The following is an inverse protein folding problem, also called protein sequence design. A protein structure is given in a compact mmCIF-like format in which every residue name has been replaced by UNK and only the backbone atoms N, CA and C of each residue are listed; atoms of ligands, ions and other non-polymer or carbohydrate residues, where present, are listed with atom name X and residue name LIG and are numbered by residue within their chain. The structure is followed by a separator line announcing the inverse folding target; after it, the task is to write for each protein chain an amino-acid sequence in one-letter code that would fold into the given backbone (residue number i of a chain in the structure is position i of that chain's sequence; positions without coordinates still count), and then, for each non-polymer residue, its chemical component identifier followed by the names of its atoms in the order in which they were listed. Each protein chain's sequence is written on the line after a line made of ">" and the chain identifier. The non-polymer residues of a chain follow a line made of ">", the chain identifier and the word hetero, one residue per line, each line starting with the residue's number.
data_IF_791071972580
#
_entry.id   IF_791071972580
#
_cell.length_a   1.000
_cell.length_b   1.000
_cell.length_c   1.000
_cell.angle_alpha   90.00
_cell.angle_beta   90.00
_cell.angle_gamma   90.00
#
_symmetry.space_group_name_H-M   'P 1'
#
loop_
_entity.id
_entity.type
_entity.pdbx_description
1 polymer ?
#
# COMPACT_ATOMS: atom_id res chain seq x y z
N UNK A 1 58.08 55.04 -25.81
CA UNK A 1 58.54 54.82 -24.62
C UNK A 1 57.79 52.56 -23.96
N UNK A 2 58.25 52.19 -24.11
CA UNK A 2 58.44 51.09 -23.83
C UNK A 2 57.86 50.84 -22.47
N UNK A 3 56.54 51.13 -21.46
CA UNK A 3 56.17 50.64 -20.11
C UNK A 3 56.38 48.85 -20.02
N UNK A 4 57.87 49.53 -19.01
CA UNK A 4 58.14 47.52 -18.41
C UNK A 4 57.15 47.36 -17.00
N UNK A 5 56.36 46.41 -17.67
CA UNK A 5 55.18 45.55 -16.76
C UNK A 5 56.28 45.41 -15.81
N UNK A 6 56.37 45.68 -14.44
CA UNK A 6 56.60 45.24 -13.51
C UNK A 6 55.86 43.83 -12.92
N UNK A 7 57.25 42.85 -12.92
CA UNK A 7 56.70 41.46 -12.76
C UNK A 7 56.28 41.11 -11.00
N UNK A 8 55.50 40.58 -10.76
CA UNK A 8 55.53 40.15 -8.95
C UNK A 8 56.90 39.65 -8.62
N UNK A 9 56.94 39.87 -7.84
CA UNK A 9 58.10 39.31 -6.70
C UNK A 9 57.69 38.01 -5.93
N UNK A 10 58.25 36.57 -6.07
CA UNK A 10 57.83 35.70 -5.86
C UNK A 10 56.99 35.71 -3.94
N UNK A 11 58.54 36.94 -3.52
CA UNK A 11 57.48 37.17 -2.01
C UNK A 11 56.29 37.56 -1.96
N UNK A 12 55.74 39.00 -2.51
CA UNK A 12 54.82 39.05 -3.16
C UNK A 12 53.71 38.08 -3.46
N UNK A 13 53.94 36.84 -4.21
CA UNK A 13 52.67 36.22 -4.59
C UNK A 13 52.67 35.27 -3.29
N UNK A 14 53.74 34.81 -2.61
CA UNK A 14 53.62 34.13 -1.29
C UNK A 14 53.17 34.74 -0.26
N UNK A 15 53.11 36.01 -0.06
CA UNK A 15 52.29 36.94 0.56
C UNK A 15 50.58 36.83 0.68
N UNK A 16 50.03 37.11 -0.60
CA UNK A 16 49.11 36.53 -0.84
C UNK A 16 48.22 35.20 -1.22
N UNK A 17 49.28 33.92 -1.23
CA UNK A 17 48.49 32.99 -0.88
C UNK A 17 48.19 33.04 0.33
N UNK A 18 49.02 32.85 1.55
CA UNK A 18 48.96 32.87 2.82
C UNK A 18 47.78 33.48 3.55
N UNK A 19 47.70 35.01 2.91
CA UNK A 19 46.78 35.64 3.09
C UNK A 19 45.44 34.84 3.03
N UNK A 20 45.02 34.80 1.68
CA UNK A 20 43.99 34.23 1.11
C UNK A 20 43.73 32.75 1.53
N UNK A 21 45.30 31.66 2.20
CA UNK A 21 44.72 30.64 2.88
C UNK A 21 43.84 31.20 4.19
N UNK A 22 44.46 32.13 5.02
CA UNK A 22 43.67 32.44 6.17
C UNK A 22 42.24 33.28 5.92
N UNK A 23 41.90 33.61 4.95
CA UNK A 23 41.01 34.14 4.74
C UNK A 23 39.84 33.15 4.06
N UNK A 24 40.14 32.44 3.83
CA UNK A 24 39.63 30.76 2.99
C UNK A 24 39.00 29.91 4.62
N UNK A 25 40.56 29.93 5.17
CA UNK A 25 39.74 28.97 6.38
C UNK A 25 38.87 29.68 7.51
N UNK A 26 38.97 30.93 7.92
CA UNK A 26 37.96 31.24 8.76
C UNK A 26 36.41 31.91 7.97
N UNK A 27 36.18 32.10 6.54
CA UNK A 27 35.33 32.82 6.15
C UNK A 27 34.68 31.75 5.68
N UNK A 28 35.17 30.38 4.78
CA UNK A 28 34.19 29.33 4.36
C UNK A 28 33.47 28.52 5.67
N UNK A 29 33.83 27.95 6.53
CA UNK A 29 33.22 27.86 7.78
C UNK A 29 32.24 28.59 7.75
N UNK A 30 32.02 29.74 8.26
CA UNK A 30 30.72 30.65 8.21
C UNK A 30 29.84 30.70 7.16
N UNK A 31 30.40 30.84 6.17
CA UNK A 31 29.63 30.83 4.71
C UNK A 31 28.92 29.80 4.44
N UNK A 32 29.41 28.69 4.94
CA UNK A 32 28.80 27.47 5.05
C UNK A 32 27.54 26.85 5.69
N UNK A 33 27.65 27.82 7.01
CA UNK A 33 27.35 27.95 7.90
C UNK A 33 25.54 28.67 7.94
N UNK A 34 26.20 29.79 7.06
CA UNK A 34 24.97 30.31 6.85
C UNK A 34 23.98 30.39 5.44
N UNK A 35 24.85 29.23 5.24
CA UNK A 35 24.17 28.69 3.69
C UNK A 35 22.93 27.45 4.10
N UNK A 36 23.71 26.85 5.51
CA UNK A 36 23.36 25.75 5.72
C UNK A 36 21.80 26.36 6.97
N UNK A 37 21.81 27.30 7.39
CA UNK A 37 20.66 27.89 8.24
C UNK A 37 19.85 28.74 7.52
N UNK A 38 19.76 29.55 5.96
CA UNK A 38 19.17 29.60 5.15
C UNK A 38 18.60 28.46 4.50
N UNK A 39 18.90 27.57 3.94
CA UNK A 39 18.24 26.18 3.40
C UNK A 39 17.27 25.84 4.54
N UNK A 40 17.82 25.60 5.79
CA UNK A 40 16.93 25.43 7.03
C UNK A 40 15.70 26.47 7.17
N UNK A 41 15.65 27.05 7.06
CA UNK A 41 14.94 28.47 7.07
C UNK A 41 13.81 28.54 5.80
N UNK A 42 14.16 28.58 5.00
CA UNK A 42 13.69 28.62 3.89
C UNK A 42 12.59 26.92 3.80
N UNK A 43 13.60 25.66 4.20
CA UNK A 43 12.53 24.37 4.49
C UNK A 43 11.49 24.57 5.35
N UNK A 44 12.05 25.10 6.56
CA UNK A 44 10.38 25.33 7.47
C UNK A 44 9.52 26.33 6.83
N UNK A 45 9.56 27.25 6.66
CA UNK A 45 9.05 27.90 5.67
C UNK A 45 7.91 27.59 4.56
N UNK A 46 8.67 26.58 3.72
CA UNK A 46 7.46 25.87 2.74
C UNK A 46 6.79 25.00 3.26
N UNK A 47 7.14 24.09 4.88
CA UNK A 47 6.30 23.04 5.51
C UNK A 47 4.96 24.14 6.21
N UNK A 48 5.60 24.97 6.70
CA UNK A 48 4.42 26.17 7.28
C UNK A 48 3.28 26.72 6.02
N UNK A 49 4.00 26.68 4.52
CA UNK A 49 2.68 27.12 3.80
C UNK A 49 2.03 25.99 3.63
N UNK A 50 2.58 24.58 3.09
CA UNK A 50 1.74 24.06 3.46
C UNK A 50 0.48 23.92 4.25
N UNK A 51 1.28 23.68 5.18
CA UNK A 51 0.26 23.08 6.53
C UNK A 51 -0.65 24.80 6.30
N UNK A 52 -0.67 25.72 6.31
CA UNK A 52 -1.56 27.29 6.09
C UNK A 52 -2.69 26.69 4.69
N UNK A 53 -1.87 26.51 3.46
CA UNK A 53 -3.15 25.66 2.37
C UNK A 53 -3.69 24.44 2.84
N UNK A 54 -3.30 23.32 3.43
CA UNK A 54 -3.93 22.49 3.93
C UNK A 54 -5.54 22.72 4.67
N UNK A 55 -4.54 23.44 5.73
CA UNK A 55 -6.10 24.05 6.34
C UNK A 55 -7.55 24.69 5.86
N UNK A 56 -6.34 25.41 4.81
CA UNK A 56 -7.55 26.27 3.87
C UNK A 56 -8.57 25.78 2.69
N UNK A 57 -7.78 24.47 2.58
CA UNK A 57 -8.22 23.30 1.72
C UNK A 57 -9.17 22.60 2.42
N UNK A 58 -9.13 22.29 3.57
CA UNK A 58 -10.14 21.42 4.01
C UNK A 58 -11.28 22.73 4.58
N UNK A 59 -11.28 23.49 4.87
CA UNK A 59 -12.31 24.25 4.68
C UNK A 59 -13.14 24.29 3.60
N UNK A 60 -12.94 24.28 2.19
CA UNK A 60 -13.02 24.52 0.92
C UNK A 60 -14.03 23.33 0.93
N UNK A 61 -13.40 22.02 1.75
CA UNK A 61 -14.11 21.02 0.91
C UNK A 61 -15.34 20.89 2.13
N UNK A 62 -15.33 21.04 3.63
CA UNK A 62 -16.05 21.16 4.45
C UNK A 62 -17.04 22.07 4.17
N UNK A 63 -17.16 23.21 3.33
CA UNK A 63 -18.15 24.02 2.54
C UNK A 63 -18.89 23.01 1.40
N UNK A 64 -17.96 22.20 0.32
CA UNK A 64 -18.60 21.60 -0.19
C UNK A 64 -19.09 20.65 0.04
N UNK A 65 -19.31 20.00 0.97
CA UNK A 65 -19.38 18.43 1.47
C UNK A 65 -18.47 17.20 0.47
N UNK A 66 -17.31 17.76 0.57
CA UNK A 66 -16.62 17.01 -0.18
C UNK A 66 -15.65 15.84 0.83
N UNK A 67 -16.19 15.18 1.34
CA UNK A 67 -14.96 13.93 2.45
C UNK A 67 -13.66 13.32 1.32
N UNK A 68 -13.11 13.92 0.48
CA UNK A 68 -12.14 13.25 0.03
C UNK A 68 -10.80 13.44 0.98
N UNK A 69 -9.71 13.21 1.14
CA UNK A 69 -8.52 13.06 1.74
C UNK A 69 -8.01 14.13 0.77
N UNK A 70 -7.04 15.04 1.57
CA UNK A 70 -6.37 15.82 1.74
C UNK A 70 -5.03 15.46 1.54
N UNK A 71 -4.20 15.70 0.22
CA UNK A 71 -2.89 14.87 -0.20
C UNK A 71 -2.09 16.44 -0.21
N UNK A 72 -0.93 16.07 -0.04
CA UNK A 72 0.15 16.99 -0.39
C UNK A 72 0.13 17.85 -1.71
N UNK A 73 -0.21 16.90 -3.05
CA UNK A 73 -0.19 17.01 -4.61
C UNK A 73 -1.42 17.89 -4.28
N UNK A 74 -2.44 17.79 -3.80
CA UNK A 74 -3.87 18.58 -4.20
C UNK A 74 -3.22 20.40 -3.22
N UNK A 75 -2.69 20.69 -2.97
CA UNK A 75 -1.81 22.12 -2.37
C UNK A 75 -0.90 22.14 -2.84
N UNK A 76 0.33 22.07 -3.00
CA UNK A 76 1.26 22.19 -3.99
C UNK A 76 1.82 21.68 -5.10
N UNK A 77 2.06 21.93 -5.98
CA UNK A 77 2.65 21.49 -6.69
C UNK A 77 4.70 21.11 -6.57
N UNK A 78 4.45 20.53 -5.55
CA UNK A 78 5.54 19.78 -5.04
C UNK A 78 6.45 19.88 -6.15
N UNK A 79 7.91 20.94 -6.13
CA UNK A 79 8.86 20.30 -7.31
C UNK A 79 9.68 19.47 -7.17
N UNK A 80 9.41 18.66 -8.10
CA UNK A 80 9.68 17.09 -7.53
C UNK A 80 11.49 16.97 -7.41
N UNK A 81 12.07 18.24 -7.83
CA UNK A 81 13.74 18.21 -7.39
C UNK A 81 13.45 18.49 -6.31
N UNK A 82 13.15 19.40 -5.54
CA UNK A 82 12.91 19.84 -4.15
C UNK A 82 12.66 19.22 -2.69
N UNK A 83 11.79 18.68 -3.17
CA UNK A 83 10.50 17.56 -1.81
C UNK A 83 10.76 16.30 -2.54
N UNK A 84 10.84 15.63 -1.13
CA UNK A 84 10.96 14.01 -1.78
C UNK A 84 9.04 13.33 -1.27
N UNK A 85 9.35 12.76 -0.11
CA UNK A 85 8.22 12.11 0.79
C UNK A 85 7.17 13.70 1.27
N UNK A 86 5.82 13.62 1.50
CA UNK A 86 5.34 14.74 2.26
C UNK A 86 3.60 13.63 2.37
N UNK A 87 3.55 13.98 4.06
CA UNK A 87 2.33 13.69 4.27
C UNK A 87 1.79 14.82 4.99
N UNK A 88 0.47 15.03 4.71
CA UNK A 88 -0.96 15.73 6.13
C UNK A 88 -1.74 14.78 6.74
N UNK A 89 -1.62 15.61 7.66
CA UNK A 89 -2.34 15.08 9.09
C UNK A 89 -3.45 16.09 9.66
N UNK A 90 -4.75 15.86 9.87
CA UNK A 90 -5.22 16.72 10.70
C UNK A 90 -5.64 16.68 11.76
N UNK A 91 -5.42 17.43 13.45
CA UNK A 91 -5.64 17.20 14.30
C UNK A 91 -6.76 18.60 14.90
N UNK A 92 -8.51 18.55 15.04
CA UNK A 92 -9.22 19.23 14.21
C UNK A 92 -9.17 19.69 13.18
N UNK A 93 -9.23 21.32 13.16
CA UNK A 93 -8.66 22.29 12.14
C UNK A 93 -7.13 22.26 11.75
N UNK A 94 -6.21 21.97 12.62
CA UNK A 94 -5.03 22.23 12.71
C UNK A 94 -4.30 21.21 11.90
N UNK A 95 -3.40 21.88 10.75
CA UNK A 95 -3.05 20.76 9.52
C UNK A 95 -1.28 20.26 10.21
N UNK A 96 -1.09 19.00 10.21
CA UNK A 96 0.42 18.98 10.84
C UNK A 96 1.01 17.98 9.47
N UNK A 97 2.14 19.12 9.03
CA UNK A 97 2.86 18.48 7.56
C UNK A 97 4.18 17.72 7.92
N UNK A 98 4.28 16.78 7.44
CA UNK A 98 5.81 16.17 7.71
C UNK A 98 6.84 16.13 6.36
N UNK A 99 7.34 16.13 6.21
CA UNK A 99 8.33 16.64 4.93
C UNK A 99 9.39 16.12 4.46
N UNK A 100 10.02 15.39 3.43
CA UNK A 100 11.05 15.22 3.08
C UNK A 100 11.80 16.43 2.34
N UNK A 101 12.96 16.50 2.48
CA UNK A 101 13.70 17.39 1.43
C UNK A 101 14.71 16.60 0.52
N UNK A 102 14.54 16.98 -0.70
CA UNK A 102 15.41 16.42 -2.28
C UNK A 102 16.42 17.76 -2.74
N UNK A 103 17.34 17.24 -3.27
CA UNK A 103 17.79 17.92 -4.11
C UNK A 103 18.22 19.01 -3.38
N UNK A 104 18.13 20.49 -3.57
CA UNK A 104 18.65 21.88 -2.97
C UNK A 104 18.51 21.62 -1.30
N UNK A 105 17.31 20.57 -0.44
CA UNK A 105 17.04 20.74 0.65
C UNK A 105 16.90 19.09 0.83
N UNK A 106 18.15 18.24 -0.02
CA UNK A 106 19.03 16.87 0.58
C UNK A 106 19.00 17.06 1.95
N UNK A 107 19.03 16.10 3.12
CA UNK A 107 19.29 15.68 4.01
C UNK A 107 18.21 16.36 5.49
N UNK A 108 17.68 17.39 4.94
CA UNK A 108 16.31 17.99 5.94
C UNK A 108 14.74 17.43 5.85
N UNK A 109 14.51 17.35 7.38
CA UNK A 109 13.32 17.05 7.18
C UNK A 109 12.18 18.09 8.26
N UNK A 110 11.11 17.85 8.23
CA UNK A 110 10.45 18.75 9.82
C UNK A 110 9.19 17.03 9.55
N UNK A 111 8.71 17.29 10.88
CA UNK A 111 7.88 16.55 11.40
C UNK A 111 6.88 17.52 11.90
N UNK A 112 5.52 16.83 11.39
CA UNK A 112 4.26 17.29 12.34
C UNK A 112 4.48 18.90 12.20
N UNK A 113 4.85 19.55 11.39
CA UNK A 113 5.25 21.07 11.18
C UNK A 113 3.36 21.73 10.71
N UNK A 114 3.25 22.58 11.68
CA UNK A 114 1.83 23.38 11.96
C UNK A 114 2.27 24.98 10.77
N UNK A 115 1.02 25.56 10.09
CA UNK A 115 1.31 27.09 10.09
C UNK A 115 2.21 27.84 11.02
N UNK A 116 2.19 27.61 12.22
CA UNK A 116 2.73 28.41 13.25
C UNK A 116 4.28 28.21 13.58
N UNK A 117 4.31 26.59 13.71
CA UNK A 117 5.42 26.45 14.15
C UNK A 117 6.09 24.80 12.94
N UNK A 118 7.16 24.76 12.70
CA UNK A 118 8.32 23.92 12.14
C UNK A 118 9.45 24.00 11.84
N UNK A 119 10.12 22.83 12.57
CA UNK A 119 11.40 22.86 12.97
C UNK A 119 11.94 21.92 12.16
N UNK A 120 13.03 21.89 11.45
CA UNK A 120 14.36 21.10 10.19
C UNK A 120 15.08 20.77 11.34
N UNK A 121 14.63 19.16 10.95
CA UNK A 121 15.74 18.07 11.47
C UNK A 121 16.67 18.16 10.13
N UNK A 122 17.49 16.89 10.60
CA UNK A 122 18.13 16.13 10.08
C UNK A 122 17.66 14.93 9.45
N UNK A 123 17.70 14.79 8.20
CA UNK A 123 17.05 12.93 7.99
C UNK A 123 18.43 12.23 7.10
N UNK A 124 18.52 10.83 7.49
CA UNK A 124 19.60 10.39 6.30
C UNK A 124 18.70 9.37 5.44
N UNK A 125 18.76 9.17 4.51
CA UNK A 125 17.96 8.38 3.85
C UNK A 125 18.67 7.31 3.49
N UNK A 126 17.78 5.80 4.15
CA UNK A 126 18.58 4.69 3.86
C UNK A 126 19.16 4.14 2.54
N UNK A 127 20.68 3.21 2.42
CA UNK A 127 21.48 3.02 0.98
C UNK A 127 19.82 1.90 0.60
N UNK A 128 19.74 1.84 -0.89
CA UNK A 128 19.29 1.00 -1.81
C UNK A 128 20.11 -0.56 -1.37
N UNK A 129 19.06 -1.25 -1.80
CA UNK A 129 19.48 -2.76 -0.90
C UNK A 129 18.28 -3.70 -1.43
N UNK A 130 18.57 -4.74 -0.37
CA UNK A 130 17.62 -6.00 -0.41
C UNK A 130 16.40 -4.94 -0.05
N UNK A 131 14.98 -5.35 -0.63
CA UNK A 131 13.94 -4.70 -0.77
C UNK A 131 13.01 -4.96 1.05
N UNK A 132 13.49 -6.01 1.46
CA UNK A 132 12.98 -5.67 2.36
C UNK A 132 13.65 -5.38 3.68
N UNK A 133 15.14 -4.93 3.71
CA UNK A 133 16.00 -4.33 4.37
C UNK A 133 16.04 -2.72 4.33
N UNK A 134 15.54 -2.61 3.08
CA UNK A 134 14.88 -1.10 2.78
C UNK A 134 14.10 -0.72 3.35
N UNK A 135 12.89 -1.22 3.86
CA UNK A 135 11.17 -0.96 3.68
C UNK A 135 11.66 -0.85 5.63
N UNK A 136 12.39 -1.51 5.99
CA UNK A 136 12.49 -2.42 7.38
C UNK A 136 13.30 -0.84 8.14
N UNK A 137 14.07 -0.31 7.06
CA UNK A 137 14.96 0.60 7.72
C UNK A 137 14.66 2.16 7.10
N UNK A 138 13.29 2.18 6.11
CA UNK A 138 12.26 3.57 6.46
C UNK A 138 11.44 3.17 7.74
N UNK A 139 11.12 2.39 7.74
CA UNK A 139 9.94 2.28 9.11
C UNK A 139 10.78 2.54 10.17
N UNK A 140 12.17 2.24 10.44
CA UNK A 140 12.85 2.41 11.78
C UNK A 140 12.96 3.94 11.91
N UNK A 141 13.47 4.74 10.84
CA UNK A 141 13.55 5.86 10.91
C UNK A 141 11.78 6.72 11.42
N UNK A 142 11.32 7.54 12.20
CA UNK A 142 10.50 8.10 12.80
C UNK A 142 9.85 8.80 11.20
N UNK A 143 10.35 10.15 10.70
CA UNK A 143 10.03 10.64 9.74
C UNK A 143 9.56 9.94 8.69
N UNK A 144 10.75 8.83 7.84
CA UNK A 144 10.27 8.23 6.97
C UNK A 144 9.72 7.51 7.06
N UNK A 145 8.92 6.61 8.56
CA UNK A 145 7.77 5.83 8.88
C UNK A 145 6.60 7.05 8.25
N UNK A 146 6.06 7.72 8.86
CA UNK A 146 5.36 8.75 8.76
C UNK A 146 5.34 9.29 7.11
N UNK A 147 6.31 9.97 6.28
CA UNK A 147 6.20 10.30 5.41
C UNK A 147 6.37 9.45 4.32
N UNK A 148 6.45 7.80 4.59
CA UNK A 148 6.16 6.94 3.45
C UNK A 148 4.96 6.34 3.81
N UNK A 149 4.19 6.95 4.93
CA UNK A 149 2.48 5.96 5.11
C UNK A 149 2.96 4.30 5.48
N UNK A 150 4.18 4.19 6.67
CA UNK A 150 4.20 2.63 7.34
C UNK A 150 4.14 2.65 8.49
N UNK A 151 3.26 1.32 8.56
CA UNK A 151 2.96 1.28 10.43
C UNK A 151 3.18 -0.60 10.60
N UNK A 152 3.23 -0.43 11.55
CA UNK A 152 3.24 -2.32 11.63
C UNK A 152 1.79 -2.69 11.88
N UNK A 153 1.18 -3.71 11.38
CA UNK A 153 -0.05 -4.33 12.26
C UNK A 153 -0.41 -4.43 13.55
N UNK A 154 -1.07 -4.51 14.56
CA UNK A 154 -1.30 -5.01 15.46
C UNK A 154 -1.53 -6.97 15.90
N UNK A 155 -1.30 -7.49 14.79
CA UNK A 155 -1.07 -8.67 14.76
C UNK A 155 -0.02 -9.30 15.58
N UNK A 156 -0.11 -10.77 15.91
CA UNK A 156 1.45 -10.86 16.23
C UNK A 156 2.20 -11.17 15.50
N UNK A 157 2.50 -11.16 13.96
CA UNK A 157 3.22 -11.02 13.47
C UNK A 157 3.86 -10.03 13.15
N UNK A 158 2.98 -8.64 13.31
CA UNK A 158 3.60 -7.17 13.12
C UNK A 158 4.18 -6.95 12.16
N UNK A 159 3.56 -7.54 11.58
CA UNK A 159 3.74 -7.21 9.46
C UNK A 159 4.01 -5.23 9.43
N UNK A 160 5.31 -4.95 8.76
CA UNK A 160 5.36 -3.58 8.22
C UNK A 160 4.17 -3.56 7.13
N UNK A 161 2.91 -2.64 7.19
CA UNK A 161 2.11 -2.28 6.14
C UNK A 161 2.34 -0.87 5.55
N UNK A 162 1.78 -0.81 4.48
CA UNK A 162 1.59 0.58 3.61
C UNK A 162 0.29 0.90 4.22
N UNK A 163 -0.38 2.44 4.42
CA UNK A 163 -1.55 2.78 5.05
C UNK A 163 -1.34 4.27 4.34
N UNK A 164 -3.11 4.55 4.42
CA UNK A 164 -3.10 6.08 3.99
C UNK A 164 -3.68 6.17 2.92
N UNK A 165 -4.04 7.52 2.17
CA UNK A 165 -4.55 7.60 1.06
C UNK A 165 -3.84 7.49 -0.05
N UNK A 166 -2.64 7.63 0.40
CA UNK A 166 -1.37 7.58 -0.92
C UNK A 166 -0.24 7.62 -0.67
N UNK A 167 0.24 6.47 0.50
CA UNK A 167 1.65 5.90 0.94
C UNK A 167 2.60 5.96 -0.27
N UNK A 168 3.76 6.36 0.15
CA UNK A 168 4.77 6.26 -1.03
C UNK A 168 5.11 4.35 -1.23
N UNK A 169 4.26 3.99 -2.04
CA UNK A 169 4.53 2.22 -1.71
C UNK A 169 4.02 1.69 -3.52
N UNK A 170 4.32 2.66 -4.38
CA UNK A 170 4.55 2.50 -6.16
C UNK A 170 5.69 1.63 -6.05
N UNK A 171 5.74 0.68 -7.22
CA UNK A 171 6.56 0.00 -7.87
C UNK A 171 6.62 -0.53 -9.12
N UNK A 172 7.46 -0.01 -10.23
CA UNK A 172 7.67 -0.46 -11.23
C UNK A 172 7.95 -1.44 -11.48
N UNK A 173 6.88 -2.81 -11.81
CA UNK A 173 6.64 -4.46 -12.09
C UNK A 173 6.15 -4.79 -12.84
N UNK A 174 6.27 -5.36 -13.62
CA UNK A 174 5.86 -5.69 -15.30
C UNK A 174 5.83 -4.68 -16.40
N UNK A 175 6.24 -3.94 -16.12
CA UNK A 175 6.42 -2.71 -17.00
C UNK A 175 5.01 -2.04 -17.03
N UNK A 176 4.72 -2.31 -15.67
CA UNK A 176 3.25 -1.12 -15.35
C UNK A 176 3.18 -0.77 -13.48
N UNK A 177 2.37 -0.38 -13.53
CA UNK A 177 2.59 0.46 -11.48
C UNK A 177 1.62 -0.69 -10.68
N UNK A 178 2.61 -1.52 -10.17
CA UNK A 178 2.22 -1.75 -8.78
C UNK A 178 2.53 -1.74 -7.53
N UNK A 179 1.60 -1.94 -6.83
CA UNK A 179 1.96 -1.29 -4.93
C UNK A 179 2.02 -2.39 -4.03
N UNK A 180 3.50 -1.86 -3.08
CA UNK A 180 3.73 -2.69 -1.82
C UNK A 180 2.60 -2.98 -0.69
N UNK A 181 2.19 -3.60 -0.47
CA UNK A 181 1.52 -4.17 0.50
C UNK A 181 2.28 -3.79 2.03
N UNK A 182 3.24 -4.54 1.67
CA UNK A 182 3.91 -4.48 3.09
C UNK A 182 5.44 -5.27 2.89
N UNK A 183 5.58 -5.85 4.17
CA UNK A 183 7.03 -6.57 4.56
C UNK A 183 6.07 -7.91 5.34
N UNK A 184 6.14 -9.11 5.07
CA UNK A 184 5.73 -10.43 5.50
C UNK A 184 6.90 -11.14 6.12
N UNK A 185 7.25 -11.19 6.89
CA UNK A 185 8.42 -12.21 7.80
C UNK A 185 9.38 -11.52 6.49
N UNK A 186 9.83 -12.11 5.42
CA UNK A 186 11.03 -11.79 4.68
C UNK A 186 10.84 -11.56 3.38
N UNK A 187 9.52 -11.50 3.18
CA UNK A 187 8.95 -11.17 1.49
C UNK A 187 8.27 -10.08 1.55
N UNK A 188 8.12 -9.66 0.42
CA UNK A 188 7.89 -7.99 -0.24
C UNK A 188 6.34 -8.69 -1.04
N UNK A 189 5.34 -8.25 -0.36
CA UNK A 189 3.96 -8.66 -1.38
C UNK A 189 3.38 -7.32 -2.01
N UNK A 190 2.92 -7.48 -2.86
CA UNK A 190 2.47 -7.01 -4.31
C UNK A 190 1.18 -6.78 -4.69
N UNK A 191 0.54 -5.97 -5.17
CA UNK A 191 -0.91 -5.81 -5.31
C UNK A 191 -0.65 -5.27 -6.72
N UNK A 192 -1.53 -5.54 -7.85
CA UNK A 192 -1.65 -4.65 -8.98
C UNK A 192 -2.64 -3.70 -8.96
N UNK A 193 -1.98 -2.15 -9.50
CA UNK A 193 -2.81 -1.17 -9.03
C UNK A 193 -4.47 -0.92 -9.57
N UNK A 194 -4.07 -1.41 -10.53
CA UNK A 194 -5.38 -1.97 -11.60
C UNK A 194 -5.43 -3.32 -12.01
N UNK A 195 -7.03 -3.32 -12.06
CA UNK A 195 -7.84 -4.66 -11.94
C UNK A 195 -7.62 -5.32 -13.47
N UNK A 196 -7.25 -6.43 -13.72
CA UNK A 196 -7.00 -6.98 -14.76
C UNK A 196 -8.24 -7.21 -15.41
N UNK A 197 -9.14 -7.35 -14.73
CA UNK A 197 -10.70 -7.19 -15.82
C UNK A 197 -11.58 -8.24 -14.25
N UNK A 198 -13.21 -8.36 -14.88
CA UNK A 198 -14.02 -9.07 -14.03
C UNK A 198 -14.44 -10.92 -14.24
N UNK A 199 -13.89 -11.27 -13.28
CA UNK A 199 -14.01 -12.93 -13.47
C UNK A 199 -14.71 -13.40 -12.74
N UNK A 200 -15.39 -14.95 -12.67
CA UNK A 200 -15.74 -15.32 -11.97
C UNK A 200 -14.51 -16.18 -11.23
N UNK A 201 -14.55 -16.12 -9.29
CA UNK A 201 -13.61 -17.18 -8.38
C UNK A 201 -13.49 -18.58 -8.77
N UNK A 202 -14.45 -18.46 -9.33
CA UNK A 202 -14.86 -20.36 -9.51
C UNK A 202 -16.19 -20.78 -10.17
N UNK A 203 -16.81 -21.38 -11.21
CA UNK A 203 -17.82 -21.51 -11.46
C UNK A 203 -18.04 -23.29 -11.68
N UNK A 204 -18.96 -23.39 -12.10
CA UNK A 204 -19.19 -24.82 -12.12
C UNK A 204 -20.85 -25.56 -13.01
N UNK A 205 -20.79 -26.51 -13.51
CA UNK A 205 -22.24 -26.24 -14.06
C UNK A 205 -23.44 -26.96 -12.99
N UNK A 206 -24.64 -27.06 -13.48
CA UNK A 206 -25.89 -27.09 -12.64
C UNK A 206 -25.87 -28.77 -11.62
N UNK A 207 -24.86 -29.57 -11.97
CA UNK A 207 -25.11 -30.35 -10.77
C UNK A 207 -24.08 -30.46 -9.88
N UNK A 208 -23.06 -29.39 -9.49
CA UNK A 208 -22.73 -28.73 -8.54
C UNK A 208 -22.68 -27.49 -8.22
N UNK A 209 -23.74 -27.29 -6.56
CA UNK A 209 -23.76 -26.28 -5.93
C UNK A 209 -24.69 -24.90 -7.30
N UNK A 210 -25.81 -25.99 -7.73
CA UNK A 210 -26.48 -24.97 -8.77
C UNK A 210 -26.20 -24.07 -9.48
N UNK A 211 -24.53 -24.69 -9.96
CA UNK A 211 -23.65 -23.86 -11.24
C UNK A 211 -23.06 -22.55 -10.35
N UNK A 212 -22.61 -22.61 -8.86
CA UNK A 212 -22.46 -21.45 -8.37
C UNK A 212 -20.80 -21.47 -7.78
N UNK A 213 -20.43 -22.52 -8.38
CA UNK A 213 -18.68 -22.71 -8.11
C UNK A 213 -18.72 -23.92 -6.74
N UNK A 214 -17.74 -23.95 -6.45
CA UNK A 214 -16.78 -24.61 -5.04
C UNK A 214 -15.90 -23.89 -4.97
N UNK A 215 -16.04 -23.10 -3.33
CA UNK A 215 -14.60 -22.30 -2.91
C UNK A 215 -14.01 -22.83 -2.43
N UNK A 216 -13.07 -23.57 -3.32
CA UNK A 216 -11.84 -24.33 -3.20
C UNK A 216 -10.36 -23.53 -3.94
N UNK A 217 -9.85 -23.07 -3.64
CA UNK A 217 -8.53 -22.19 -4.06
C UNK A 217 -7.69 -23.09 -5.16
N UNK A 218 -7.38 -24.51 -4.22
CA UNK A 218 -6.88 -25.30 -5.42
C UNK A 218 -6.99 -25.70 -7.09
N UNK A 219 -8.46 -25.67 -6.57
CA UNK A 219 -9.04 -26.28 -8.02
C UNK A 219 -9.93 -24.96 -8.94
N UNK A 220 -9.62 -23.56 -8.28
CA UNK A 220 -10.53 -22.56 -8.68
C UNK A 220 -10.50 -22.26 -10.13
N UNK A 221 -10.89 -22.02 -11.32
CA UNK A 221 -11.04 -21.03 -12.75
C UNK A 221 -10.14 -19.98 -12.28
N UNK A 222 -9.91 -18.96 -11.39
CA UNK A 222 -9.43 -17.75 -11.39
C UNK A 222 -8.18 -17.96 -10.79
N UNK A 223 -7.87 -19.42 -9.84
CA UNK A 223 -6.62 -19.93 -9.56
C UNK A 223 -5.85 -20.24 -11.09
N UNK A 224 -6.56 -20.94 -12.14
CA UNK A 224 -6.19 -21.58 -13.44
C UNK A 224 -5.54 -20.44 -13.88
N UNK A 225 -6.41 -19.32 -14.48
CA UNK A 225 -6.20 -17.91 -15.28
C UNK A 225 -5.22 -17.80 -14.67
N UNK A 226 -4.59 -17.07 -13.12
CA UNK A 226 -4.28 -16.04 -12.59
C UNK A 226 -2.34 -17.07 -12.81
N UNK A 227 -2.38 -18.15 -13.11
CA UNK A 227 -0.99 -19.24 -12.88
C UNK A 227 -0.94 -19.54 -14.00
N UNK A 228 -2.11 -20.07 -14.77
CA UNK A 228 -1.61 -21.00 -16.18
C UNK A 228 -1.63 -19.62 -17.19
N UNK A 229 -2.26 -19.00 -17.33
CA UNK A 229 -2.18 -18.10 -18.49
C UNK A 229 -1.53 -16.57 -17.99
N UNK A 230 -2.09 -15.95 -17.16
CA UNK A 230 -1.07 -14.41 -16.36
C UNK A 230 0.15 -15.22 -16.41
N UNK A 231 0.47 -15.61 -15.45
CA UNK A 231 1.49 -15.88 -15.16
C UNK A 231 2.69 -16.78 -16.08
N UNK A 232 1.61 -18.38 -16.63
CA UNK A 232 2.36 -19.05 -17.49
C UNK A 232 2.06 -18.84 -18.53
N UNK A 233 1.20 -17.96 -19.50
CA UNK A 233 1.32 -17.77 -20.88
C UNK A 233 0.77 -18.60 -21.44
N UNK A 234 -0.26 -19.68 -20.85
CA UNK A 234 -0.53 -21.00 -21.52
C UNK A 234 -1.93 -20.69 -21.75
N UNK A 235 -3.25 -20.43 -22.90
CA UNK A 235 -4.82 -20.23 -22.61
C UNK A 235 -5.51 -21.31 -22.02
N UNK A 236 -6.40 -20.60 -21.25
CA UNK A 236 -7.22 -21.43 -20.67
C UNK A 236 -8.32 -20.53 -20.48
N UNK A 237 -9.72 -21.14 -20.20
CA UNK A 237 -11.19 -21.20 -20.45
C UNK A 237 -11.49 -20.17 -19.23
N UNK A 238 -11.69 -18.89 -19.38
CA UNK A 238 -12.16 -17.84 -18.42
C UNK A 238 -13.83 -17.95 -18.34
N UNK A 239 -13.96 -17.72 -17.03
CA UNK A 239 -15.67 -17.52 -16.91
C UNK A 239 -15.87 -16.57 -16.09
N UNK A 240 -17.20 -15.85 -16.12
CA UNK A 240 -18.10 -14.50 -16.15
C UNK A 240 -18.97 -14.98 -15.49
N UNK A 241 -19.60 -16.27 -15.02
CA UNK A 241 -21.03 -16.11 -14.11
C UNK A 241 -21.35 -17.85 -14.04
N UNK A 242 -22.23 -18.00 -13.96
CA UNK A 242 -22.95 -19.27 -12.78
C UNK A 242 -22.88 -20.20 -14.25
N UNK A 243 -22.93 -21.43 -13.98
CA UNK A 243 -23.33 -22.87 -14.85
C UNK A 243 -21.98 -22.60 -16.35
N UNK A 244 -20.99 -22.42 -15.46
CA UNK A 244 -19.92 -22.43 -16.63
C UNK A 244 -20.02 -21.47 -17.71
N UNK A 245 -20.42 -20.02 -17.38
CA UNK A 245 -21.09 -19.31 -18.53
C UNK A 245 -19.48 -18.48 -18.67
N UNK A 246 -18.82 -19.03 -19.55
CA UNK A 246 -17.47 -18.21 -20.17
C UNK A 246 -17.77 -16.99 -20.67
N UNK A 247 -16.47 -16.38 -20.36
CA UNK A 247 -16.13 -14.48 -21.08
C UNK A 247 -15.04 -14.69 -21.60
N UNK A 248 -14.51 -13.85 -22.20
CA UNK A 248 -13.62 -13.18 -23.10
C UNK A 248 -12.46 -12.84 -21.38
N UNK A 249 -10.88 -14.27 -21.51
CA UNK A 249 -10.12 -13.80 -20.92
C UNK A 249 -9.49 -12.49 -20.71
N UNK A 250 -9.63 -11.81 -19.53
CA UNK A 250 -8.25 -10.53 -19.51
C UNK A 250 -7.52 -10.47 -20.46
N UNK A 251 -6.92 -9.62 -20.75
CA UNK A 251 -5.57 -9.44 -21.63
C UNK A 251 -4.76 -8.72 -20.65
N UNK A 252 -3.57 -9.72 -20.40
CA UNK A 252 -2.22 -9.28 -20.01
C UNK A 252 -1.48 -10.40 -19.48
N UNK A 253 -0.22 -10.54 -19.34
CA UNK A 253 0.65 -11.63 -19.09
C UNK A 253 1.93 -11.16 -18.00
N UNK A 254 2.37 -11.52 -17.39
CA UNK A 254 3.61 -11.61 -16.80
C UNK A 254 5.40 -11.79 -17.86
N UNK A 255 5.73 -10.60 -17.47
CA UNK A 255 7.24 -11.24 -18.37
C UNK A 255 8.35 -11.69 -17.75
N UNK A 256 9.20 -11.89 -18.42
CA UNK A 256 9.96 -12.96 -17.96
C UNK A 256 11.15 -12.69 -16.21
N UNK A 257 11.00 -11.02 -16.35
CA UNK A 257 11.77 -10.52 -15.85
C UNK A 257 10.88 -10.48 -13.95
N UNK A 258 9.67 -10.08 -14.25
CA UNK A 258 8.65 -10.28 -13.69
C UNK A 258 8.55 -11.47 -12.50
N UNK A 259 8.70 -12.44 -13.71
CA UNK A 259 8.69 -13.80 -13.19
C UNK A 259 9.48 -14.05 -12.29
N UNK A 260 10.69 -14.12 -12.77
CA UNK A 260 12.17 -14.32 -12.01
C UNK A 260 12.01 -13.67 -10.60
N UNK A 261 11.47 -12.51 -10.19
CA UNK A 261 11.29 -11.84 -8.79
C UNK A 261 10.11 -12.20 -8.00
N UNK A 262 9.29 -13.06 -8.48
CA UNK A 262 8.12 -13.80 -7.76
C UNK A 262 8.14 -15.06 -7.17
N UNK A 263 8.53 -15.27 -5.83
CA UNK A 263 8.80 -16.15 -5.14
C UNK A 263 7.46 -17.20 -5.84
N UNK A 264 7.29 -18.25 -5.45
CA UNK A 264 6.62 -19.72 -5.34
C UNK A 264 6.67 -19.92 -3.81
N UNK A 265 5.52 -19.32 -3.74
CA UNK A 265 4.65 -18.90 -1.73
C UNK A 265 3.91 -19.46 -1.26
N UNK A 266 4.28 -19.93 -0.01
CA UNK A 266 3.16 -20.75 0.02
C UNK A 266 1.63 -19.95 1.04
N UNK A 267 0.41 -20.15 0.19
CA UNK A 267 -0.84 -19.18 0.58
C UNK A 267 -1.41 -20.12 1.41
N UNK A 268 -2.14 -19.02 2.52
CA UNK A 268 -3.04 -19.60 3.34
C UNK A 268 -4.58 -19.93 2.62
N UNK A 269 -5.32 -20.83 2.67
CA UNK A 269 -6.37 -20.55 1.77
C UNK A 269 -7.58 -21.81 2.26
N UNK A 270 -7.31 -22.07 3.48
CA UNK A 270 -8.35 -22.34 4.23
C UNK A 270 -10.04 -21.11 4.41
N UNK A 271 -10.93 -21.95 4.69
CA UNK A 271 -12.10 -21.17 4.02
C UNK A 271 -12.68 -20.54 6.27
N UNK A 272 -12.84 -19.26 6.16
CA UNK A 272 -12.76 -18.52 7.42
C UNK A 272 -14.56 -19.03 7.19
N UNK A 273 -14.30 -19.46 9.06
CA UNK A 273 -16.22 -19.66 9.36
C UNK A 273 -16.65 -18.42 10.56
N UNK A 274 -17.75 -17.92 9.84
CA UNK A 274 -18.24 -17.35 10.23
C UNK A 274 -19.30 -17.24 11.80
N UNK A 275 -19.28 -18.39 12.20
CA UNK A 275 -19.92 -18.61 13.59
C UNK A 275 -18.69 -18.92 14.77
N UNK A 276 -17.54 -19.17 14.11
CA UNK A 276 -16.30 -18.80 15.37
C UNK A 276 -16.34 -17.35 16.01
N UNK A 277 -16.92 -17.72 17.16
CA UNK A 277 -17.32 -16.33 18.48
C UNK A 277 -16.79 -15.03 18.15
N UNK A 278 -15.72 -14.56 17.59
CA UNK A 278 -15.48 -13.43 17.10
C UNK A 278 -15.47 -12.82 16.10
N UNK A 279 -16.02 -13.50 14.70
CA UNK A 279 -16.67 -13.25 13.33
C UNK A 279 -18.16 -13.64 13.23
N UNK A 280 -18.73 -12.61 13.79
CA UNK A 280 -19.99 -12.51 13.56
C UNK A 280 -20.53 -11.52 12.27
N UNK A 281 -20.53 -12.10 11.42
CA UNK A 281 -20.90 -11.76 10.00
C UNK A 281 -22.27 -11.47 9.41
N UNK A 282 -23.46 -11.78 10.04
CA UNK A 282 -24.74 -11.99 10.11
C UNK A 282 -25.55 -10.80 10.78
N UNK A 283 -25.39 -10.05 11.85
CA UNK A 283 -26.55 -9.28 11.99
C UNK A 283 -25.67 -8.12 13.19
N UNK A 284 -24.61 -7.95 13.34
CA UNK A 284 -23.88 -6.89 13.91
C UNK A 284 -22.46 -6.72 12.89
N UNK A 285 -22.30 -6.75 12.26
CA UNK A 285 -20.98 -7.11 11.11
C UNK A 285 -19.63 -6.28 11.64
N UNK A 286 -19.84 -6.52 12.88
CA UNK A 286 -18.82 -6.08 13.93
C UNK A 286 -17.30 -7.45 13.42
N UNK A 287 -16.36 -6.84 12.44
CA UNK A 287 -15.56 -8.07 12.08
C UNK A 287 -14.23 -7.78 13.04
N UNK A 288 -13.82 -8.71 13.94
CA UNK A 288 -12.22 -8.16 14.60
C UNK A 288 -11.28 -8.37 13.74
N UNK A 289 -10.92 -7.07 13.21
CA UNK A 289 -9.59 -7.34 12.15
C UNK A 289 -8.35 -8.25 12.52
N UNK A 290 -7.96 -8.72 13.69
CA UNK A 290 -6.82 -9.07 14.02
C UNK A 290 -7.45 -10.75 14.20
N UNK A 291 -8.88 -11.05 14.78
CA UNK A 291 -9.46 -12.42 14.31
C UNK A 291 -9.26 -13.15 13.08
N UNK A 292 -9.83 -12.26 11.79
CA UNK A 292 -10.25 -12.56 10.88
C UNK A 292 -8.16 -12.63 10.01
N UNK A 293 -7.68 -12.02 10.50
CA UNK A 293 -6.39 -11.95 10.14
C UNK A 293 -5.93 -13.88 10.87
N UNK A 294 -6.18 -13.51 12.23
CA UNK A 294 -5.59 -15.20 12.32
C UNK A 294 -6.10 -16.44 12.00
N UNK A 295 -7.68 -15.75 11.42
CA UNK A 295 -8.04 -17.32 10.60
C UNK A 295 -7.86 -17.37 8.76
N UNK A 296 -7.59 -16.33 8.65
CA UNK A 296 -6.75 -16.22 7.08
C UNK A 296 -5.92 -17.29 7.67
N UNK A 297 -5.13 -17.31 8.51
CA UNK A 297 -3.97 -18.07 8.69
C UNK A 297 -3.65 -19.13 9.19
N UNK A 298 -4.81 -19.71 9.38
CA UNK A 298 -5.25 -21.20 10.58
C UNK A 298 -4.86 -21.34 11.89
N UNK A 299 -4.35 -19.94 12.67
CA UNK A 299 -3.94 -19.49 14.16
C UNK A 299 -5.14 -19.27 14.83
N UNK A 300 -4.94 -20.15 16.49
CA UNK A 300 -5.85 -21.12 17.28
C UNK A 300 -7.23 -20.04 17.40
N UNK A 301 -7.41 -18.50 17.24
CA UNK A 301 -8.25 -17.72 17.20
C UNK A 301 -9.32 -17.57 16.47
N UNK A 302 -9.21 -18.40 15.14
CA UNK A 302 -9.81 -18.66 14.00
C UNK A 302 -10.24 -19.76 13.09
N UNK A 303 -11.17 -20.13 13.28
CA UNK A 303 -10.94 -21.91 12.70
C UNK A 303 -10.64 -21.63 10.77
N UNK A 304 -9.87 -22.25 10.57
CA UNK A 304 -9.51 -22.55 9.24
C UNK A 304 -10.54 -23.91 8.85
N UNK A 305 -11.54 -23.72 8.43
CA UNK A 305 -12.18 -25.25 7.74
C UNK A 305 -11.43 -25.90 6.72
N UNK A 306 -11.25 -27.12 7.03
CA UNK A 306 -10.74 -28.11 6.61
C UNK A 306 -11.83 -29.19 5.80
N UNK A 307 -13.26 -28.94 6.05
CA UNK A 307 -14.03 -30.06 5.74
C UNK A 307 -15.51 -29.92 6.43
N UNK A 308 -16.36 -30.44 5.90
CA UNK A 308 -17.73 -29.91 5.81
C UNK A 308 -18.14 -30.53 7.28
N UNK A 309 -17.78 -31.31 7.65
CA UNK A 309 -18.16 -31.79 9.28
C UNK A 309 -17.53 -30.18 10.24
N UNK A 310 -16.43 -29.66 10.24
CA UNK A 310 -16.21 -28.58 11.10
C UNK A 310 -16.95 -27.21 10.43
N UNK A 311 -17.19 -26.94 8.83
CA UNK A 311 -17.71 -25.77 8.25
C UNK A 311 -19.11 -26.08 8.17
N UNK A 312 -19.51 -27.05 8.56
CA UNK A 312 -21.07 -27.69 8.19
C UNK A 312 -21.92 -27.59 6.14
N UNK A 313 -20.18 -27.62 5.59
CA UNK A 313 -20.42 -27.94 4.62
C UNK A 313 -19.81 -29.10 3.70
N UNK A 314 -19.23 -29.36 2.32
CA UNK A 314 -19.50 -30.64 2.23
C UNK A 314 -18.16 -30.27 1.25
N UNK A 315 -17.13 -29.20 0.86
CA UNK A 315 -16.19 -29.04 0.69
C UNK A 315 -15.39 -29.81 0.90
N UNK A 316 -13.77 -30.17 0.60
CA UNK A 316 -12.77 -30.46 1.65
C UNK A 316 -12.11 -29.10 1.04
N UNK A 317 -11.27 -28.46 1.77
CA UNK A 317 -10.08 -27.37 1.52
C UNK A 317 -8.74 -27.52 1.94
N UNK A 318 -8.17 -27.31 1.15
CA UNK A 318 -6.61 -27.34 1.46
C UNK A 318 -6.37 -25.93 2.56
N UNK A 319 -5.68 -26.10 3.21
CA UNK A 319 -5.35 -25.21 4.66
C UNK A 319 -4.28 -24.36 3.63
N UNK A 320 -3.29 -24.26 2.60
CA UNK A 320 -2.63 -23.99 1.83
C UNK A 320 -2.33 -24.59 0.88
N UNK A 321 -1.69 -23.46 -0.21
CA UNK A 321 -1.49 -23.96 -1.55
C UNK A 321 -0.20 -23.22 -1.71
N UNK A 322 0.74 -23.54 -2.81
CA UNK A 322 2.18 -23.31 -3.16
C UNK A 322 1.81 -22.85 -4.50
N UNK A 323 1.72 -21.55 -4.89
CA UNK A 323 1.79 -21.22 -6.03
C UNK A 323 2.34 -19.33 -6.41
N UNK A 324 2.53 -19.00 -7.16
CA UNK A 324 3.12 -17.98 -7.86
C UNK A 324 2.30 -16.45 -7.51
N UNK A 325 1.08 -16.52 -8.26
CA UNK A 325 0.01 -15.40 -7.90
C UNK A 325 -1.48 -16.02 -7.27
N UNK A 326 -1.83 -15.11 -6.38
CA UNK A 326 -3.60 -15.19 -5.97
C UNK A 326 -3.83 -13.67 -5.61
N UNK A 327 -4.73 -13.64 -5.11
CA UNK A 327 -5.50 -12.53 -4.36
C UNK A 327 -5.13 -11.78 -3.33
N UNK A 328 -5.25 -10.91 -2.92
CA UNK A 328 -4.90 -10.46 -1.04
C UNK A 328 -6.13 -10.35 -0.15
N UNK A 329 -5.63 -10.49 0.67
CA UNK A 329 -6.40 -10.92 1.67
C UNK A 329 -7.69 -9.71 2.19
N UNK A 330 -8.96 -9.95 2.70
CA UNK A 330 -9.42 -8.99 3.01
C UNK A 330 -8.93 -7.99 4.11
N UNK A 331 -8.16 -8.56 5.17
CA UNK A 331 -7.40 -8.24 5.98
C UNK A 331 -5.73 -7.12 5.25
N UNK A 332 -5.58 -7.62 4.06
CA UNK A 332 -4.23 -6.81 3.43
C UNK A 332 -5.43 -4.88 3.03
N UNK A 333 -6.68 -5.26 2.64
CA UNK A 333 -7.13 -3.94 2.58
C UNK A 333 -7.68 -3.00 4.10
N UNK A 334 -8.07 -3.78 4.76
CA UNK A 334 -8.58 -3.13 6.01
C UNK A 334 -6.58 -2.41 6.77
N UNK A 335 -5.95 -2.89 6.78
CA UNK A 335 -5.02 -2.76 7.43
C UNK A 335 -4.25 -1.49 6.33
N UNK A 336 -4.81 -1.47 4.98
CA UNK A 336 -4.39 -0.74 3.82
C UNK A 336 -4.70 1.20 4.22
N UNK A 337 -6.30 1.18 5.79
CA UNK A 337 -6.59 2.39 5.64
C UNK A 337 -5.73 2.96 6.69
N UNK A 338 -5.61 4.05 6.94
CA UNK A 338 -4.95 4.74 8.10
C UNK A 338 -6.14 5.09 9.24
N UNK A 339 -7.28 5.02 8.93
CA UNK A 339 -8.16 5.26 10.19
C UNK A 339 -7.85 4.00 10.87
N UNK A 340 -7.82 4.07 12.62
CA UNK A 340 -7.30 3.39 13.44
C UNK A 340 -8.58 2.74 14.01
N UNK A 341 -9.65 2.73 13.86
CA UNK A 341 -10.71 1.65 13.89
C UNK A 341 -10.70 0.04 12.97
N UNK A 342 -10.26 0.56 11.81
CA UNK A 342 -9.89 -0.70 10.46
C UNK A 342 -8.73 -1.61 11.49
N UNK A 343 -8.50 -1.50 12.26
CA UNK A 343 -7.29 -2.42 12.77
C UNK A 343 -8.14 -3.21 14.13
N UNK A 344 -9.23 -2.80 14.62
CA UNK A 344 -9.93 -3.40 15.49
C UNK A 344 -11.20 -3.95 14.85
N UNK A 345 -11.98 -3.13 13.72
CA UNK A 345 -13.18 -3.54 13.32
C UNK A 345 -13.06 -3.80 11.70
N UNK A 346 -12.98 -4.34 11.09
CA UNK A 346 -13.06 -4.16 9.33
C UNK A 346 -13.78 -3.43 8.77
N UNK A 347 -15.01 -3.77 9.27
CA UNK A 347 -16.78 -2.96 9.08
C UNK A 347 -17.17 -2.09 10.27
N UNK A 348 -16.06 -1.30 10.21
CA UNK A 348 -16.68 0.06 11.18
C UNK A 348 -17.27 1.21 10.34
N UNK A 349 -18.05 1.56 11.14
CA UNK A 349 -18.65 2.60 10.47
C UNK A 349 -20.15 1.80 9.79
N UNK A 350 -20.30 0.64 9.40
CA UNK A 350 -21.82 -0.24 9.31
C UNK A 350 -23.01 0.16 10.16
N UNK A 351 -23.82 0.49 9.75
CA UNK A 351 -25.42 0.77 10.34
C UNK A 351 -26.12 -0.23 9.72
N UNK A 352 -26.11 -1.31 10.89
CA UNK A 352 -26.89 -2.56 11.03
C UNK A 352 -28.35 -2.22 11.22
N UNK A 353 -28.95 -1.25 11.72
CA UNK A 353 -30.85 -1.00 11.98
C UNK A 353 -30.94 -0.72 10.58
N UNK A 354 -30.47 0.38 9.74
CA UNK A 354 -30.54 0.74 8.50
C UNK A 354 -30.02 0.26 7.84
N UNK A 355 -29.26 -1.02 7.32
CA UNK A 355 -28.72 -1.55 6.59
C UNK A 355 -28.12 -0.16 5.47
N UNK A 356 -27.20 0.02 6.74
CA UNK A 356 -26.86 1.21 5.38
C UNK A 356 -25.10 1.30 5.57
N UNK A 357 -24.21 1.83 4.36
CA UNK A 357 -23.00 1.64 4.43
C UNK A 357 -22.50 3.33 4.11
N UNK A 358 -22.95 3.98 4.28
CA UNK A 358 -22.49 5.24 3.85
C UNK A 358 -21.14 5.76 4.54
N UNK A 359 -21.32 5.75 6.17
CA UNK A 359 -20.29 5.74 6.94
C UNK A 359 -19.59 4.39 7.13
N UNK A 360 -19.35 3.84 6.11
CA UNK A 360 -17.53 2.58 6.24
C UNK A 360 -16.69 3.56 6.60
N UNK A 361 -15.83 3.37 7.60
CA UNK A 361 -14.74 3.71 7.97
C UNK A 361 -13.52 3.20 7.34
N UNK A 362 -13.39 2.03 7.20
CA UNK A 362 -11.83 1.53 6.27
C UNK A 362 -12.08 1.87 4.72
N UNK A 363 -13.18 2.37 3.97
CA UNK A 363 -13.01 2.81 2.61
C UNK A 363 -12.33 4.06 2.50
N UNK A 364 -12.52 5.08 4.12
CA UNK A 364 -11.48 6.53 4.04
C UNK A 364 -9.67 6.27 3.87
N UNK A 365 -8.91 7.09 3.84
CA UNK A 365 -8.00 7.11 3.79
C UNK A 365 -6.86 5.70 3.54
N UNK A 366 -7.99 4.91 2.63
CA UNK A 366 -7.46 3.71 2.49
C UNK A 366 -7.24 3.75 0.97
N UNK A 367 -5.76 3.41 0.26
CA UNK A 367 -5.10 3.20 -1.11
C UNK A 367 -5.23 2.02 -1.72
N UNK A 368 -5.67 0.81 -1.09
CA UNK A 368 -6.87 -0.80 -1.72
C UNK A 368 -8.16 -0.24 -1.99
N UNK A 369 -8.55 0.57 -1.51
CA UNK A 369 -9.90 0.86 -1.67
C UNK A 369 -10.40 1.51 -2.90
N UNK A 370 -11.33 0.68 -3.99
CA UNK A 370 -11.64 0.47 -4.95
C UNK A 370 -13.20 0.47 -5.48
N UNK A 371 -13.72 1.60 -6.09
CA UNK A 371 -14.74 1.81 -6.79
C UNK A 371 -16.10 3.06 -5.36
N UNK A 372 -17.03 3.07 -5.61
CA UNK A 372 -18.07 3.72 -5.04
C UNK A 372 -19.14 3.18 -4.89
N UNK A 373 -20.12 2.20 -5.47
CA UNK A 373 -21.06 1.24 -5.69
C UNK A 373 -21.21 0.00 -4.93
N UNK A 374 -21.78 -0.54 -4.13
CA UNK A 374 -22.05 -1.78 -3.81
C UNK A 374 -21.59 -3.26 -4.84
N UNK A 375 -21.61 -2.83 -6.31
CA UNK A 375 -21.38 -3.66 -7.16
C UNK A 375 -20.19 -4.02 -8.01
N UNK A 376 -19.49 -2.84 -7.57
CA UNK A 376 -17.69 -2.60 -7.37
C UNK A 376 -17.24 -3.36 -6.47
N UNK A 377 -16.97 -4.61 -6.71
CA UNK A 377 -16.65 -5.37 -6.06
C UNK A 377 -14.97 -5.95 -5.94
N UNK A 378 -14.14 -6.43 -5.34
CA UNK A 378 -13.16 -7.23 -5.42
C UNK A 378 -12.95 -8.34 -5.00
N UNK A 379 -12.18 -9.27 -5.81
CA UNK A 379 -12.32 -10.81 -5.09
C UNK A 379 -11.54 -10.94 -3.69
N UNK A 380 -11.47 -11.25 -2.83
CA UNK A 380 -10.31 -12.05 -1.94
C UNK A 380 -9.97 -13.31 -2.27
N UNK A 381 -8.59 -13.65 -1.22
CA UNK A 381 -8.09 -14.56 -1.67
C UNK A 381 -9.17 -16.07 -0.61
N UNK A 382 -9.81 -15.60 0.69
CA UNK A 382 -10.39 -16.57 1.30
C UNK A 382 -11.62 -17.31 0.89
N UNK A 383 -11.75 -18.47 1.14
CA UNK A 383 -13.26 -19.04 0.50
C UNK A 383 -13.99 -18.76 2.47
N UNK A 384 -15.20 -18.29 2.09
CA UNK A 384 -16.22 -17.59 3.58
C UNK A 384 -16.86 -19.37 3.39
N UNK A 385 -16.54 -20.07 4.97
CA UNK A 385 -17.68 -20.99 5.15
C UNK A 385 -18.47 -20.71 6.06
N UNK A 386 -19.76 -21.61 5.51
CA UNK A 386 -20.77 -21.01 6.14
C UNK A 386 -21.97 -23.19 5.56
N UNK A 387 -22.85 -22.81 7.06
CA UNK A 387 -23.37 -24.08 6.89
C UNK A 387 -24.42 -23.97 5.90
N UNK A 388 -24.19 -25.31 5.11
CA UNK A 388 -24.94 -25.49 3.77
C UNK A 388 -24.59 -24.99 2.49
N UNK A 389 -23.15 -24.23 2.36
CA UNK A 389 -22.62 -23.26 1.52
C UNK A 389 -21.78 -23.42 1.11
N UNK A 390 -21.01 -23.77 0.23
CA UNK A 390 -19.67 -24.09 -0.11
C UNK A 390 -19.24 -23.91 -1.38
N UNK A 391 -19.99 -22.41 -1.64
CA UNK A 391 -19.86 -21.42 -3.19
C UNK A 391 -19.59 -19.88 -2.96
N UNK A 392 -19.66 -19.51 -1.83
CA UNK A 392 -19.61 -18.50 -1.15
C UNK A 392 -17.58 -18.14 -0.77
N UNK A 393 -17.23 -16.68 -1.02
CA UNK A 393 -15.88 -15.93 -1.17
C UNK A 393 -16.22 -14.85 -0.48
N UNK A 394 -15.01 -14.67 0.27
CA UNK A 394 -14.68 -12.89 0.81
C UNK A 394 -14.54 -12.34 -0.37
N UNK A 395 -15.04 -10.98 -0.16
CA UNK A 395 -15.01 -9.66 -0.93
C UNK A 395 -14.91 -8.37 -0.46
N UNK A 396 -14.26 -7.60 -1.34
CA UNK A 396 -14.22 -5.80 -0.65
C UNK A 396 -15.49 -5.18 -1.36
N UNK A 397 -16.66 -5.06 -1.13
CA UNK A 397 -17.29 -3.95 -1.64
C UNK A 397 -16.85 -2.47 -1.91
N UNK A 398 -17.41 -2.07 -2.66
CA UNK A 398 -16.79 -0.55 -3.72
C UNK A 398 -17.65 0.23 -2.11
N UNK A 399 -18.19 0.08 -1.38
CA UNK A 399 -19.07 0.90 -0.54
C UNK A 399 -18.04 0.57 0.38
N UNK A 400 -17.10 -0.15 0.73
CA UNK A 400 -16.12 -0.50 1.80
C UNK A 400 -16.12 -0.95 2.48
N UNK A 401 -17.18 -2.35 2.22
CA UNK A 401 -17.21 -3.71 3.55
C UNK A 401 -16.64 -4.75 2.97
N UNK A 402 -16.25 -5.40 3.96
CA UNK A 402 -15.83 -7.39 3.73
C UNK A 402 -17.19 -7.62 3.57
N UNK A 403 -17.53 -8.41 3.00
CA UNK A 403 -18.85 -8.99 2.36
C UNK A 403 -17.95 -10.25 1.56
N UNK A 404 -19.30 -11.24 1.51
CA UNK A 404 -19.31 -12.71 0.99
C UNK A 404 -20.17 -12.54 -0.32
N UNK A 405 -19.99 -12.90 -1.56
CA UNK A 405 -20.58 -13.54 -2.54
C UNK A 405 -20.27 -14.68 -3.21
N UNK A 406 -21.10 -15.29 -3.31
CA UNK A 406 -21.20 -16.68 -5.17
C UNK A 406 -19.97 -16.46 -5.63
N UNK A 407 -19.34 -18.00 -5.62
CA UNK A 407 -17.98 -17.91 -6.01
C UNK A 407 -18.00 -17.69 -8.22
N UNK A 408 -19.40 -18.04 -8.42
CA UNK A 408 -19.59 -17.62 -9.88
C UNK A 408 -20.01 -16.10 -10.39
N UNK A 409 -20.09 -15.10 -9.07
CA UNK A 409 -20.28 -13.93 -9.81
C UNK A 409 -18.99 -13.44 -10.88
N UNK A 410 -18.89 -12.48 -11.70
CA UNK A 410 -17.74 -11.74 -11.98
C UNK A 410 -17.58 -10.65 -11.26
N UNK A 411 -16.46 -10.39 -10.53
CA UNK A 411 -15.85 -9.15 -9.95
C UNK A 411 -14.77 -9.27 -10.18
N UNK A 412 -13.66 -8.00 -9.45
CA UNK A 412 -13.03 -7.03 -9.66
C UNK A 412 -11.46 -7.93 -9.23
N UNK A 413 -10.49 -8.25 -10.40
CA UNK A 413 -9.35 -9.12 -10.11
C UNK A 413 -8.18 -8.23 -10.12
N UNK A 414 -7.56 -8.25 -9.13
CA UNK A 414 -6.49 -7.79 -8.75
C UNK A 414 -5.51 -8.73 -8.09
N UNK A 415 -4.67 -8.95 -8.96
CA UNK A 415 -3.53 -9.69 -8.76
C UNK A 415 -2.69 -9.52 -7.58
N UNK A 416 -1.98 -10.48 -6.78
CA UNK A 416 -1.20 -10.35 -5.43
C UNK A 416 -0.13 -11.17 -5.62
N UNK A 417 1.12 -11.02 -5.45
CA UNK A 417 2.75 -11.56 -5.37
C UNK A 417 3.30 -11.63 -4.37
N UNK A 418 3.95 -12.71 -3.69
CA UNK A 418 5.50 -12.23 -2.93
C UNK A 418 6.39 -12.09 -3.97
N UNK A 419 7.69 -11.53 -3.67
CA UNK A 419 8.79 -11.09 -4.13
C UNK A 419 9.43 -12.15 -3.72
N UNK A 420 10.84 -12.98 -3.92
CA UNK A 420 11.85 -13.49 -3.43
C UNK A 420 12.45 -12.62 -2.73
N UNK A 421 13.38 -13.51 -1.80
CA UNK A 421 14.28 -12.75 -0.89
C UNK A 421 15.20 -11.83 -1.23
N UNK A 422 15.51 -12.28 -2.44
CA UNK A 422 16.78 -11.17 -2.88
C UNK A 422 16.37 -10.11 -3.46
N UNK A 423 14.73 -9.73 -3.94
CA UNK A 423 14.75 -8.60 -4.98
C UNK A 423 15.41 -7.35 -3.50
N UNK A 424 15.88 -6.37 -4.65
CA UNK A 424 16.18 -5.22 -4.20
C UNK A 424 15.80 -4.01 -4.64
N UNK A 425 15.63 -3.35 -3.98
CA UNK A 425 14.92 -1.41 -4.22
C UNK A 425 16.57 -0.93 -4.82
N UNK A 426 16.74 -0.62 -5.88
CA UNK A 426 17.73 0.08 -6.75
C UNK A 426 17.26 1.55 -7.15
N UNK A 427 16.50 2.12 -7.04
CA UNK A 427 15.78 3.52 -7.40
C UNK A 427 14.81 3.72 -6.93
N UNK A 428 14.00 4.96 -6.82
CA UNK A 428 12.82 5.82 -7.03
C UNK A 428 12.34 5.82 -5.11
N UNK A 429 11.88 6.82 -5.36
CA UNK A 429 10.80 7.29 -3.91
C UNK A 429 10.00 6.59 -3.50
N UNK A 430 9.49 5.43 -4.08
CA UNK A 430 7.92 5.30 -3.97
C UNK A 430 6.55 5.60 -4.23
N UNK A 431 6.62 6.85 -4.79
CA UNK A 431 5.54 7.71 -5.33
C UNK A 431 5.05 7.46 -6.61
N UNK A 432 4.11 7.48 -6.65
CA UNK A 432 3.35 7.58 -8.54
C UNK A 432 3.92 7.60 -9.76
N UNK A 433 4.65 8.96 -9.31
CA UNK A 433 6.12 9.39 -10.38
C UNK A 433 7.03 8.85 -10.12
N UNK A 434 7.33 8.16 -9.46
CA UNK A 434 8.88 7.91 -8.98
C UNK A 434 8.61 6.85 -8.13
N UNK A 435 8.44 5.38 -8.66
CA UNK A 435 8.05 4.79 -8.13
C UNK A 435 9.34 3.65 -8.03
N UNK A 436 9.16 2.91 -6.95
CA UNK A 436 10.49 2.49 -6.66
C UNK A 436 10.72 1.08 -8.13
N UNK A 437 12.13 0.96 -8.45
CA UNK A 437 13.18 -0.08 -9.76
C UNK A 437 13.19 -1.19 -8.67
N UNK A 438 12.52 -2.24 -9.40
CA UNK A 438 13.29 -3.34 -8.71
C UNK A 438 14.26 -3.95 -9.48
N UNK A 439 15.18 -5.14 -8.99
CA UNK A 439 16.04 -5.87 -9.81
C UNK A 439 16.48 -7.48 -9.01
#
# INVERSE_FOLDING_TARGET
>A
MKNKGRGFTLVELLAVIVILAIILVIAVPKITDTIKNSKKASFESSAKTIAAQAEKKKMEKEILEDTGSISCSDIVKLNDTDYGNCSITFDGNTAKVSLVGKGKFEGLSVINGTKDNATAGEVKMPEYGKGTTYIKALYDSDILRVTNGLKKDNTSDANIRYEGANPNNYVSFNDELWRIIGVFGDNIKLVRTEELGKLSWDSSDSSVNDGYGVNEWSQADLKEYLNTMYYGGTSVTCYGGRNNSTTTCPTGSLNSTAKSMINNYTWNTGAINSSDTTIVIQETFTVNTVAFYNAERGSVTGKICTSGSDCNDTVTRTTTWPGYVALPYATDWAYASSETACATNINDGYDVANNNFDNMTCKKNNWMHHGSTRYEAMWMLSPYARSGVANVVWNVLGVGSVNSFRASLALSVFPSVYLNTEVKITSGSGSSSDPYILK
#
